data_IF_773372938447
#
_entry.id   IF_773372938447
#
_cell.length_a   1.000
_cell.length_b   1.000
_cell.length_c   1.000
_cell.angle_alpha   90.00
_cell.angle_beta   90.00
_cell.angle_gamma   90.00
#
_symmetry.space_group_name_H-M   'P 1'
#
loop_
_entity.id
_entity.type
_entity.pdbx_description
1 polymer ?
#
# COMPACT_ATOMS: atom_id res chain seq x y z
N UNK A 1 -49.73 -13.59 7.97
CA UNK A 1 -48.72 -14.56 8.24
C UNK A 1 -48.30 -15.77 7.56
N UNK A 2 -48.02 -16.62 7.24
CA UNK A 2 -47.62 -17.91 7.12
C UNK A 2 -46.67 -17.55 5.64
N UNK A 3 -45.00 -17.44 5.92
CA UNK A 3 -44.17 -17.54 4.95
C UNK A 3 -42.70 -18.16 6.08
N UNK A 4 -43.34 -18.67 7.50
CA UNK A 4 -42.90 -19.22 8.47
C UNK A 4 -42.62 -21.26 7.48
N UNK A 5 -41.24 -21.16 6.76
CA UNK A 5 -40.73 -22.33 6.42
C UNK A 5 -41.19 -23.63 7.59
N UNK A 6 -41.77 -24.34 7.20
CA UNK A 6 -41.37 -25.42 8.66
C UNK A 6 -40.19 -25.71 8.96
N UNK A 7 -39.88 -25.87 10.47
CA UNK A 7 -38.79 -26.36 10.78
C UNK A 7 -37.98 -27.65 10.28
N UNK A 8 -37.20 -27.94 9.44
CA UNK A 8 -36.52 -29.45 9.53
C UNK A 8 -36.10 -29.74 10.49
N UNK A 9 -36.90 -30.57 10.80
CA UNK A 9 -36.94 -31.89 11.75
C UNK A 9 -35.55 -32.78 11.37
N UNK A 10 -34.81 -32.65 12.27
CA UNK A 10 -33.64 -33.48 12.66
C UNK A 10 -33.44 -34.81 12.62
N UNK A 11 -33.94 -35.03 11.28
CA UNK A 11 -34.19 -36.83 10.75
C UNK A 11 -32.74 -37.03 10.97
N UNK A 12 -32.23 -38.58 11.34
CA UNK A 12 -31.16 -38.93 11.47
C UNK A 12 -30.67 -39.51 10.25
N UNK A 13 -30.34 -39.04 9.23
CA UNK A 13 -29.87 -38.75 7.63
C UNK A 13 -28.56 -38.48 8.28
N UNK A 14 -27.16 -39.28 8.38
CA UNK A 14 -26.14 -38.76 8.47
C UNK A 14 -25.25 -37.92 7.79
N UNK A 15 -26.02 -36.92 7.17
CA UNK A 15 -25.43 -36.07 5.86
C UNK A 15 -26.20 -34.58 6.08
N UNK A 16 -27.07 -34.10 6.70
CA UNK A 16 -27.20 -33.16 6.20
C UNK A 16 -26.75 -31.97 5.96
N UNK A 17 -26.65 -32.05 5.03
CA UNK A 17 -25.89 -30.02 4.54
C UNK A 17 -27.36 -29.17 4.06
N UNK A 18 -26.75 -28.70 4.88
CA UNK A 18 -27.98 -27.45 5.06
C UNK A 18 -27.30 -26.04 4.56
N UNK A 19 -27.97 -25.61 3.73
CA UNK A 19 -27.81 -24.47 2.76
C UNK A 19 -28.03 -23.17 3.84
N UNK A 20 -27.00 -22.42 4.18
CA UNK A 20 -27.09 -20.84 5.34
C UNK A 20 -26.64 -19.81 4.03
N UNK A 21 -27.37 -19.23 3.80
CA UNK A 21 -26.92 -17.95 3.59
C UNK A 21 -25.91 -18.30 2.03
N UNK A 22 -26.61 -18.77 1.55
CA UNK A 22 -25.77 -19.30 -0.09
C UNK A 22 -24.67 -20.49 0.51
N UNK A 23 -23.82 -20.39 1.81
CA UNK A 23 -22.81 -21.59 1.92
C UNK A 23 -23.95 -22.56 2.52
N UNK A 24 -22.75 -23.66 2.13
CA UNK A 24 -23.43 -25.26 2.42
C UNK A 24 -22.73 -25.19 3.62
N UNK A 25 -23.33 -26.00 5.00
CA UNK A 25 -23.00 -26.23 6.50
C UNK A 25 -22.89 -27.76 6.73
N UNK A 26 -22.28 -28.83 6.71
CA UNK A 26 -22.27 -29.77 7.05
C UNK A 26 -22.13 -29.79 9.02
N UNK A 27 -23.28 -29.99 9.55
CA UNK A 27 -23.51 -30.01 10.59
C UNK A 27 -22.85 -31.19 11.20
N UNK A 28 -22.69 -32.39 10.77
CA UNK A 28 -22.08 -33.49 11.71
C UNK A 28 -20.55 -33.08 12.07
N UNK A 29 -19.58 -32.92 10.90
CA UNK A 29 -18.08 -31.91 11.22
C UNK A 29 -18.50 -30.69 11.40
N UNK A 30 -19.11 -30.30 11.68
CA UNK A 30 -19.11 -28.48 11.57
C UNK A 30 -18.28 -27.40 10.86
N UNK A 31 -18.62 -27.74 9.77
CA UNK A 31 -17.55 -27.10 8.28
C UNK A 31 -18.31 -26.37 7.53
N UNK A 32 -18.28 -25.33 7.22
CA UNK A 32 -18.55 -24.62 6.14
C UNK A 32 -18.03 -25.17 4.65
N UNK A 33 -18.76 -25.54 3.65
CA UNK A 33 -18.61 -25.88 2.28
C UNK A 33 -19.92 -25.11 1.12
N UNK A 34 -18.93 -25.55 -0.28
CA UNK A 34 -19.66 -24.81 -1.35
C UNK A 34 -20.41 -25.41 -2.07
N UNK A 35 -21.71 -25.19 -2.38
CA UNK A 35 -22.27 -26.45 -3.72
C UNK A 35 -22.24 -25.89 -5.18
N UNK A 36 -21.80 -26.75 -6.07
CA UNK A 36 -21.23 -25.80 -7.81
C UNK A 36 -22.50 -26.53 -8.42
N UNK A 37 -24.09 -25.62 -8.83
CA UNK A 37 -24.20 -26.69 -9.87
C UNK A 37 -23.82 -26.67 -11.14
N UNK A 38 -23.98 -27.83 -11.85
CA UNK A 38 -23.71 -27.58 -13.61
C UNK A 38 -23.71 -26.62 -14.23
N UNK A 39 -22.88 -25.92 -14.64
CA UNK A 39 -22.61 -24.62 -15.94
C UNK A 39 -23.08 -25.34 -16.83
N UNK A 40 -23.83 -24.41 -17.85
CA UNK A 40 -24.27 -24.82 -18.90
C UNK A 40 -23.27 -23.60 -19.28
N UNK A 41 -22.18 -24.04 -20.51
CA UNK A 41 -21.32 -22.82 -20.93
C UNK A 41 -21.68 -21.97 -21.73
N UNK A 42 -22.53 -21.14 -21.77
CA UNK A 42 -22.69 -20.19 -22.88
C UNK A 42 -21.27 -18.83 -22.50
N UNK A 43 -21.38 -18.53 -23.90
CA UNK A 43 -19.82 -17.34 -24.12
C UNK A 43 -20.30 -15.81 -24.50
N UNK A 44 -21.58 -15.52 -23.33
CA UNK A 44 -21.61 -14.31 -23.42
C UNK A 44 -21.38 -13.43 -22.44
N UNK A 45 -21.23 -12.26 -22.14
CA UNK A 45 -20.57 -11.28 -21.21
C UNK A 45 -21.43 -11.27 -20.01
N UNK A 46 -22.90 -11.41 -20.55
CA UNK A 46 -24.16 -11.56 -19.46
C UNK A 46 -24.19 -12.80 -19.34
N UNK A 47 -23.88 -13.68 -19.45
CA UNK A 47 -24.07 -14.85 -19.02
C UNK A 47 -22.61 -15.24 -17.86
N UNK A 48 -21.73 -15.05 -18.42
CA UNK A 48 -20.32 -15.36 -17.32
C UNK A 48 -20.93 -14.66 -16.52
N UNK A 49 -20.97 -12.94 -16.35
CA UNK A 49 -21.33 -12.15 -15.15
C UNK A 49 -22.19 -12.72 -14.05
N UNK A 50 -23.16 -13.22 -14.61
CA UNK A 50 -24.54 -14.16 -13.86
C UNK A 50 -23.77 -15.19 -13.47
N UNK A 51 -22.81 -15.77 -13.61
CA UNK A 51 -22.38 -17.24 -12.73
C UNK A 51 -21.57 -17.07 -12.21
N UNK A 52 -20.38 -15.84 -12.22
CA UNK A 52 -19.67 -15.19 -11.19
C UNK A 52 -20.17 -14.79 -10.07
N UNK A 53 -21.55 -13.83 -10.45
CA UNK A 53 -22.27 -13.51 -9.03
C UNK A 53 -23.33 -14.75 -8.40
N UNK A 54 -23.32 -15.48 -8.96
CA UNK A 54 -23.64 -16.75 -8.09
C UNK A 54 -22.92 -17.64 -7.22
N UNK A 55 -21.79 -17.02 -7.27
CA UNK A 55 -20.89 -17.28 -6.15
C UNK A 55 -21.06 -16.92 -5.39
N UNK A 56 -21.81 -17.41 -4.07
CA UNK A 56 -21.86 -16.31 -3.11
C UNK A 56 -20.66 -16.85 -2.00
N UNK A 57 -19.89 -15.64 -1.90
CA UNK A 57 -18.87 -15.47 -0.86
C UNK A 57 -18.47 -14.32 0.16
N UNK A 58 -19.54 -14.40 0.63
CA UNK A 58 -19.43 -12.97 1.80
C UNK A 58 -18.17 -12.91 2.94
N UNK A 59 -17.41 -13.90 2.64
CA UNK A 59 -16.36 -13.44 3.73
C UNK A 59 -14.57 -13.52 2.95
N UNK A 60 -15.03 -13.74 1.88
CA UNK A 60 -14.22 -13.98 0.38
C UNK A 60 -13.17 -15.64 0.92
N UNK A 61 -13.65 -16.07 1.30
CA UNK A 61 -13.01 -17.36 1.85
C UNK A 61 -12.16 -17.79 0.44
N UNK A 62 -13.04 -17.61 -0.48
CA UNK A 62 -12.58 -17.76 -2.28
C UNK A 62 -11.94 -16.96 -3.23
N UNK A 63 -12.20 -15.98 -2.44
CA UNK A 63 -11.50 -14.69 -3.14
C UNK A 63 -10.18 -14.52 -4.19
N UNK A 64 -9.44 -15.31 -3.87
CA UNK A 64 -7.70 -15.68 -4.37
C UNK A 64 -8.57 -16.48 -6.03
N UNK A 65 -9.69 -17.25 -6.43
CA UNK A 65 -10.10 -17.95 -7.32
C UNK A 65 -10.86 -16.72 -7.58
N UNK A 66 -12.11 -16.42 -7.48
CA UNK A 66 -13.12 -15.67 -7.61
C UNK A 66 -12.14 -13.94 -8.36
N UNK A 67 -10.95 -13.60 -8.25
CA UNK A 67 -10.47 -12.77 -8.77
C UNK A 67 -10.54 -13.21 -10.20
N UNK A 68 -9.76 -14.46 -9.94
CA UNK A 68 -9.60 -14.66 -12.11
C UNK A 68 -10.67 -14.42 -12.96
N UNK A 69 -11.96 -14.66 -12.30
CA UNK A 69 -12.88 -14.43 -12.55
C UNK A 69 -13.72 -12.59 -13.36
N UNK A 70 -12.98 -12.03 -11.64
CA UNK A 70 -13.58 -10.73 -12.12
C UNK A 70 -12.42 -10.01 -12.94
N UNK A 71 -11.00 -10.74 -13.32
CA UNK A 71 -10.22 -10.30 -14.01
C UNK A 71 -10.58 -10.63 -15.23
N UNK A 72 -10.91 -11.69 -15.84
CA UNK A 72 -11.66 -12.14 -17.37
C UNK A 72 -12.97 -11.24 -17.72
N UNK A 73 -14.03 -10.69 -16.50
CA UNK A 73 -14.90 -9.72 -16.72
C UNK A 73 -14.11 -8.34 -16.93
N UNK A 74 -13.18 -8.05 -16.17
CA UNK A 74 -12.46 -6.43 -16.54
C UNK A 74 -11.85 -6.54 -18.34
N UNK A 75 -10.84 -7.62 -18.53
CA UNK A 75 -10.96 -7.93 -20.13
C UNK A 75 -11.96 -7.69 -21.04
N UNK A 76 -13.30 -8.27 -20.64
CA UNK A 76 -14.22 -8.33 -21.52
C UNK A 76 -15.06 -6.80 -21.34
N UNK A 77 -14.65 -6.10 -20.47
CA UNK A 77 -15.38 -4.59 -20.66
C UNK A 77 -13.89 -3.79 -21.54
N UNK A 78 -12.80 -4.06 -21.36
CA UNK A 78 -11.63 -3.91 -21.82
C UNK A 78 -12.18 -4.12 -23.71
N UNK A 79 -12.09 -4.86 -23.96
CA UNK A 79 -12.63 -5.47 -25.33
C UNK A 79 -13.94 -4.88 -26.03
N UNK A 80 -14.78 -4.40 -25.19
CA UNK A 80 -15.74 -3.74 -25.52
C UNK A 80 -16.69 -4.41 -26.01
N UNK A 81 -16.63 -5.73 -25.62
CA UNK A 81 -17.69 -6.70 -26.49
C UNK A 81 -18.72 -6.44 -25.81
N UNK A 82 -20.33 -6.81 -26.76
CA UNK A 82 -21.75 -6.17 -26.28
C UNK A 82 -22.08 -7.50 -25.32
N UNK A 83 -23.42 -6.77 -24.82
CA UNK A 83 -23.42 -8.11 -23.31
C UNK A 83 -23.85 -9.07 -23.76
N UNK A 84 -24.77 -9.70 -25.43
CA UNK A 84 -24.95 -10.50 -25.69
C UNK A 84 -24.39 -11.28 -26.55
N UNK A 85 -23.32 -10.62 -27.17
CA UNK A 85 -22.29 -11.44 -28.22
C UNK A 85 -21.71 -12.55 -27.78
N UNK A 86 -21.00 -12.94 -28.72
CA UNK A 86 -19.85 -14.02 -28.25
C UNK A 86 -18.62 -13.64 -27.63
N UNK A 87 -18.12 -14.32 -27.08
CA UNK A 87 -16.66 -13.32 -26.20
C UNK A 87 -15.75 -13.48 -27.52
N UNK A 88 -14.77 -12.97 -27.51
CA UNK A 88 -13.35 -13.60 -28.00
C UNK A 88 -13.04 -15.00 -27.99
N UNK A 89 -11.99 -15.66 -28.71
CA UNK A 89 -11.94 -16.97 -28.88
C UNK A 89 -10.94 -17.04 -27.65
N UNK A 90 -9.67 -16.45 -27.26
CA UNK A 90 -8.60 -16.49 -26.57
C UNK A 90 -9.19 -16.49 -25.18
N UNK A 91 -10.76 -15.89 -24.80
CA UNK A 91 -11.24 -15.62 -23.53
C UNK A 91 -12.53 -16.38 -23.28
N UNK A 92 -12.83 -17.31 -24.26
CA UNK A 92 -13.45 -18.82 -24.44
C UNK A 92 -12.47 -19.41 -23.17
N UNK A 93 -10.97 -19.96 -23.87
CA UNK A 93 -10.67 -20.36 -22.98
C UNK A 93 -10.10 -20.64 -21.71
N UNK A 94 -9.79 -19.14 -21.12
CA UNK A 94 -10.16 -18.89 -19.55
C UNK A 94 -11.24 -19.17 -18.82
N UNK A 95 -12.27 -18.97 -19.80
CA UNK A 95 -13.50 -19.55 -19.26
C UNK A 95 -13.45 -20.96 -18.93
N UNK A 96 -13.44 -21.17 -19.58
CA UNK A 96 -13.83 -22.64 -19.87
C UNK A 96 -13.07 -23.34 -18.90
N UNK A 97 -11.80 -23.08 -18.81
CA UNK A 97 -10.79 -23.54 -17.53
C UNK A 97 -11.72 -23.02 -16.52
N UNK A 98 -11.97 -21.79 -16.23
CA UNK A 98 -12.05 -21.15 -15.13
C UNK A 98 -13.80 -21.97 -14.28
N UNK A 99 -14.42 -22.55 -15.14
CA UNK A 99 -15.92 -23.36 -15.09
C UNK A 99 -15.31 -24.74 -14.86
N UNK A 100 -14.88 -25.12 -15.66
CA UNK A 100 -13.83 -27.02 -15.53
C UNK A 100 -13.19 -26.95 -13.85
N UNK A 101 -12.62 -25.57 -13.46
CA UNK A 101 -11.79 -25.88 -12.03
C UNK A 101 -13.45 -25.37 -10.82
N UNK A 102 -14.28 -24.72 -11.43
CA UNK A 102 -15.33 -24.28 -10.52
C UNK A 102 -15.46 -25.71 -9.77
N UNK A 103 -15.56 -26.95 -10.13
CA UNK A 103 -15.84 -28.46 -9.52
C UNK A 103 -15.16 -28.52 -8.23
N UNK A 104 -13.64 -28.28 -7.99
CA UNK A 104 -13.43 -28.69 -7.01
C UNK A 104 -13.72 -27.98 -5.74
N UNK A 105 -14.22 -26.67 -5.83
CA UNK A 105 -14.64 -26.19 -4.73
C UNK A 105 -15.61 -26.72 -3.47
N UNK A 106 -15.98 -27.81 -4.22
CA UNK A 106 -16.87 -28.81 -3.25
C UNK A 106 -15.83 -29.36 -2.03
N UNK A 107 -14.67 -29.71 -2.54
CA UNK A 107 -13.71 -29.92 -1.62
C UNK A 107 -13.40 -29.51 -0.72
N UNK A 108 -13.62 -28.23 -0.69
CA UNK A 108 -12.95 -26.88 0.19
C UNK A 108 -14.14 -27.10 1.47
N UNK A 109 -13.34 -27.27 2.71
CA UNK A 109 -14.25 -27.83 3.85
C UNK A 109 -13.28 -26.57 4.90
N UNK A 110 -14.46 -25.79 5.53
CA UNK A 110 -13.69 -24.77 6.23
C UNK A 110 -14.32 -24.92 7.51
N UNK A 111 -13.45 -25.01 8.45
CA UNK A 111 -14.01 -25.03 9.82
C UNK A 111 -15.26 -23.86 10.85
N UNK A 112 -16.23 -24.22 11.05
CA UNK A 112 -17.20 -23.36 11.07
C UNK A 112 -16.54 -22.43 12.65
N UNK A 113 -15.49 -23.75 13.96
CA UNK A 113 -15.76 -23.22 14.80
C UNK A 113 -14.20 -22.92 14.70
N UNK A 114 -13.89 -21.03 15.15
CA UNK A 114 -12.95 -20.38 14.60
C UNK A 114 -11.68 -20.32 16.26
N UNK A 115 -12.15 -20.63 17.51
CA UNK A 115 -11.73 -20.20 18.42
C UNK A 115 -11.61 -22.08 19.32
N UNK A 116 -10.60 -21.68 19.95
CA UNK A 116 -10.52 -22.70 20.97
C UNK A 116 -11.42 -22.61 22.09
N UNK A 117 -11.69 -23.67 22.91
CA UNK A 117 -12.78 -23.20 23.67
C UNK A 117 -11.74 -23.05 25.34
N UNK A 118 -12.12 -22.24 25.96
CA UNK A 118 -11.83 -21.28 27.12
C UNK A 118 -10.03 -20.61 26.62
N UNK A 119 -10.04 -20.21 25.83
CA UNK A 119 -8.63 -19.74 25.50
C UNK A 119 -8.92 -18.17 26.02
N UNK A 120 -7.69 -17.74 26.57
CA UNK A 120 -7.27 -16.76 27.46
C UNK A 120 -7.37 -15.54 26.40
N UNK A 121 -6.67 -15.99 25.60
CA UNK A 121 -6.30 -14.51 24.23
C UNK A 121 -6.24 -14.88 23.03
N UNK A 122 -6.52 -14.24 22.11
CA UNK A 122 -6.71 -13.86 20.88
C UNK A 122 -5.95 -12.78 20.23
N UNK A 123 -5.28 -13.03 19.40
CA UNK A 123 -4.56 -12.01 18.17
C UNK A 123 -5.25 -11.94 16.68
N UNK A 124 -5.65 -11.13 16.13
CA UNK A 124 -5.90 -10.68 15.27
C UNK A 124 -4.80 -10.54 14.12
N UNK A 125 -4.55 -11.14 12.84
CA UNK A 125 -3.02 -11.29 12.48
C UNK A 125 -3.91 -10.93 10.76
N UNK A 126 -3.10 -9.71 10.21
CA UNK A 126 -3.61 -9.43 8.93
C UNK A 126 -2.41 -9.27 7.86
N UNK A 127 -2.68 -9.47 6.76
CA UNK A 127 -1.70 -9.58 5.45
C UNK A 127 -2.32 -8.51 4.59
N UNK A 128 -1.72 -7.74 3.69
CA UNK A 128 -1.69 -7.49 2.34
C UNK A 128 -1.37 -7.41 1.02
N UNK A 129 -1.48 -7.68 0.08
CA UNK A 129 -0.13 -7.20 -1.05
C UNK A 129 -1.51 -6.56 -2.14
N UNK A 130 -0.38 -6.07 -3.29
CA UNK A 130 -0.84 -4.76 -4.38
C UNK A 130 -0.32 -5.46 -5.74
N UNK A 131 -0.53 -6.06 -6.44
CA UNK A 131 -0.09 -6.26 -7.85
C UNK A 131 -0.96 -5.23 -9.42
N UNK A 132 -0.26 -5.50 -9.92
CA UNK A 132 -0.11 -4.48 -11.29
C UNK A 132 -2.03 -5.13 -11.60
N UNK A 133 -2.88 -6.47 -11.03
CA UNK A 133 -4.19 -6.91 -11.30
C UNK A 133 -4.79 -6.43 -10.39
N UNK A 134 -4.80 -6.61 -9.38
CA UNK A 134 -5.27 -6.51 -8.25
C UNK A 134 -4.75 -6.46 -6.73
N UNK A 135 -5.22 -5.64 -5.86
CA UNK A 135 -4.82 -5.62 -4.64
C UNK A 135 -5.48 -6.14 -3.61
N UNK A 136 -5.36 -7.03 -2.67
CA UNK A 136 -6.03 -7.82 -1.52
C UNK A 136 -5.22 -7.61 -0.35
N UNK A 137 -6.46 -8.46 0.68
CA UNK A 137 -6.15 -8.28 2.29
C UNK A 137 -6.34 -9.60 2.41
N UNK A 138 -6.15 -10.73 3.58
CA UNK A 138 -6.87 -11.74 4.05
C UNK A 138 -6.44 -11.29 6.24
N UNK A 139 -7.22 -11.77 6.57
CA UNK A 139 -7.21 -11.25 8.18
C UNK A 139 -7.59 -13.10 9.09
N UNK A 140 -6.62 -13.67 9.82
CA UNK A 140 -6.96 -14.67 10.58
C UNK A 140 -7.08 -14.57 12.17
N UNK A 141 -7.65 -15.05 12.80
CA UNK A 141 -7.52 -15.33 14.09
C UNK A 141 -6.65 -16.05 14.39
N UNK A 142 -6.06 -15.86 15.77
CA UNK A 142 -4.90 -16.90 16.56
C UNK A 142 -5.61 -16.95 17.61
N UNK A 143 -5.83 -17.66 18.08
CA UNK A 143 -6.30 -18.59 19.10
C UNK A 143 -5.07 -19.39 19.89
N UNK A 144 -5.15 -19.24 21.61
CA UNK A 144 -4.22 -20.00 22.44
C UNK A 144 -4.67 -19.92 24.13
N UNK A 145 -4.27 -20.98 24.06
CA UNK A 145 -4.56 -22.01 25.52
C UNK A 145 -3.15 -22.59 25.74
N UNK A 146 -2.34 -22.47 26.65
CA UNK A 146 -1.12 -22.96 27.33
C UNK A 146 -0.75 -23.68 25.66
N UNK A 147 -0.25 -24.88 25.54
CA UNK A 147 -0.02 -25.49 24.31
C UNK A 147 -0.57 -25.48 23.04
N UNK A 148 -1.66 -25.17 23.26
CA UNK A 148 -2.72 -25.38 22.49
C UNK A 148 -2.77 -24.08 21.47
N UNK A 149 -2.83 -24.32 20.26
CA UNK A 149 -2.85 -22.92 19.17
C UNK A 149 -3.23 -23.41 18.01
N UNK A 150 -4.62 -22.48 17.54
CA UNK A 150 -5.13 -22.36 16.45
C UNK A 150 -5.39 -20.96 15.20
N UNK A 151 -5.00 -21.41 14.08
CA UNK A 151 -5.29 -19.98 13.15
C UNK A 151 -6.21 -20.11 12.15
N UNK A 152 -6.89 -19.75 12.43
CA UNK A 152 -8.24 -19.29 11.57
C UNK A 152 -8.24 -18.30 10.30
N UNK A 153 -8.55 -18.99 9.08
CA UNK A 153 -8.98 -17.55 8.04
C UNK A 153 -10.49 -16.78 7.76
N UNK A 154 -10.30 -15.62 8.51
CA UNK A 154 -11.79 -15.31 8.82
C UNK A 154 -12.35 -14.23 8.16
N UNK A 155 -11.69 -14.21 7.22
CA UNK A 155 -11.97 -12.57 5.93
C UNK A 155 -11.34 -12.38 5.23
N UNK A 156 -10.93 -12.45 3.78
CA UNK A 156 -10.68 -11.45 3.04
C UNK A 156 -11.30 -10.88 2.03
N UNK A 157 -10.72 -9.97 1.29
CA UNK A 157 -11.07 -9.27 0.28
C UNK A 157 -10.12 -8.57 -0.71
N UNK A 158 -10.68 -8.39 -2.20
CA UNK A 158 -10.04 -8.60 -3.24
C UNK A 158 -10.43 -7.51 -4.39
N UNK A 159 -9.53 -6.79 -4.61
CA UNK A 159 -10.29 -5.41 -5.16
C UNK A 159 -9.19 -5.89 -6.82
N UNK A 160 -10.20 -5.29 -7.71
CA UNK A 160 -9.10 -5.24 -9.19
C UNK A 160 -8.63 -4.02 -9.32
N UNK A 161 -7.80 -3.55 -9.87
CA UNK A 161 -7.04 -2.24 -10.21
C UNK A 161 -7.74 -2.03 -11.45
N UNK A 162 -8.15 -0.53 -11.18
CA UNK A 162 -8.80 0.39 -12.14
C UNK A 162 -7.58 0.16 -13.96
N UNK A 163 -8.84 0.33 -14.29
CA UNK A 163 -8.05 0.63 -16.03
C UNK A 163 -6.84 1.88 -15.80
N UNK A 164 -6.87 2.58 -15.10
CA UNK A 164 -5.60 3.59 -15.09
C UNK A 164 -4.57 3.51 -14.50
N UNK A 165 -3.44 3.21 -14.83
CA UNK A 165 -2.12 2.63 -14.53
C UNK A 165 -2.12 3.44 -13.08
N UNK A 166 -1.72 2.87 -11.83
CA UNK A 166 -1.15 2.84 -10.93
C UNK A 166 0.52 2.98 -10.75
N UNK A 167 1.54 3.09 -9.98
CA UNK A 167 2.19 2.40 -9.68
C UNK A 167 2.10 1.19 -8.69
N UNK A 168 3.27 0.58 -8.70
CA UNK A 168 2.92 -0.98 -7.75
C UNK A 168 2.79 -0.35 -6.33
N UNK A 169 3.82 0.56 -6.17
CA UNK A 169 3.83 0.56 -4.27
C UNK A 169 2.71 1.39 -4.48
N UNK A 170 1.58 2.10 -4.73
CA UNK A 170 0.29 2.75 -4.60
C UNK A 170 -0.44 1.58 -4.80
N UNK A 171 -0.52 0.53 -5.23
CA UNK A 171 -1.61 -0.36 -5.35
C UNK A 171 -1.12 -1.13 -4.18
N UNK A 172 0.16 -1.58 -3.80
CA UNK A 172 0.13 -2.05 -2.50
C UNK A 172 0.25 -0.97 -1.26
N UNK A 173 0.11 0.05 -0.99
CA UNK A 173 -0.35 1.07 0.22
C UNK A 173 -1.88 1.19 -0.15
N UNK A 174 -2.98 0.81 -1.59
CA UNK A 174 -4.24 0.43 -1.32
C UNK A 174 -4.55 -1.17 -0.62
N UNK A 175 -3.86 -2.05 -0.55
CA UNK A 175 -3.64 -3.36 -0.08
C UNK A 175 -3.53 -2.96 1.39
N UNK A 176 -2.90 -1.93 1.74
CA UNK A 176 -2.34 -1.62 3.52
C UNK A 176 -3.87 -1.05 3.85
N UNK A 177 -4.14 -0.25 3.32
CA UNK A 177 -5.78 0.86 3.47
C UNK A 177 -6.78 0.08 3.64
N UNK A 178 -6.82 -1.06 2.47
CA UNK A 178 -8.14 -2.62 2.86
C UNK A 178 -7.76 -3.27 3.64
N UNK A 179 -6.66 -3.59 4.47
CA UNK A 179 -6.19 -4.33 5.22
C UNK A 179 -6.98 -3.55 6.75
N UNK A 180 -6.34 -2.41 7.11
CA UNK A 180 -6.64 -1.35 7.93
C UNK A 180 -8.41 -1.52 8.05
N UNK A 181 -9.08 -1.20 7.15
CA UNK A 181 -10.40 -1.20 7.19
C UNK A 181 -11.31 -2.47 7.90
N UNK A 182 -10.61 -3.43 7.44
CA UNK A 182 -11.04 -5.10 7.09
C UNK A 182 -10.49 -5.57 8.37
N UNK A 183 -9.56 -5.28 9.31
CA UNK A 183 -8.42 -5.36 11.04
C UNK A 183 -9.73 -4.66 11.89
N UNK A 184 -9.71 -3.18 11.46
CA UNK A 184 -10.94 -2.29 12.41
C UNK A 184 -11.96 -2.88 12.47
N UNK A 185 -12.75 -3.16 11.44
CA UNK A 185 -14.08 -3.98 10.93
C UNK A 185 -14.29 -5.13 11.85
N UNK A 186 -13.31 -6.32 11.96
CA UNK A 186 -13.11 -7.19 12.48
C UNK A 186 -13.10 -7.00 14.02
N UNK A 187 -12.24 -6.25 14.53
CA UNK A 187 -12.16 -5.81 15.92
C UNK A 187 -13.46 -5.63 16.05
N UNK A 188 -13.81 -4.74 15.76
CA UNK A 188 -15.15 -3.77 16.38
C UNK A 188 -15.93 -5.18 16.44
N UNK A 189 -16.02 -6.01 15.50
CA UNK A 189 -17.45 -6.90 15.78
C UNK A 189 -17.23 -8.00 16.40
N UNK A 190 -15.54 -8.21 16.80
CA UNK A 190 -15.58 -9.26 18.10
C UNK A 190 -15.25 -8.63 19.03
N UNK A 191 -14.72 -7.51 19.39
CA UNK A 191 -13.77 -7.05 20.92
C UNK A 191 -15.36 -7.51 21.82
N UNK A 192 -16.64 -7.71 21.67
CA UNK A 192 -17.79 -7.88 22.87
C UNK A 192 -17.76 -9.28 22.54
N UNK A 193 -17.37 -10.20 21.89
CA UNK A 193 -16.67 -11.53 21.80
C UNK A 193 -16.07 -12.39 22.55
N UNK A 194 -14.84 -12.21 21.66
CA UNK A 194 -13.52 -12.36 22.63
C UNK A 194 -12.80 -11.61 22.77
N UNK A 195 -11.55 -11.95 23.83
CA UNK A 195 -10.42 -11.12 24.39
C UNK A 195 -9.49 -10.55 23.44
N UNK A 196 -9.63 -9.97 22.40
CA UNK A 196 -8.35 -9.65 21.13
C UNK A 196 -7.29 -8.80 22.53
N UNK A 197 -6.45 -9.59 22.31
CA UNK A 197 -5.09 -9.00 23.06
C UNK A 197 -4.10 -8.20 22.30
N UNK A 198 -3.91 -8.26 21.65
CA UNK A 198 -2.75 -7.93 20.16
C UNK A 198 -3.83 -7.92 18.30
N UNK A 199 -3.35 -6.96 18.09
CA UNK A 199 -3.17 -6.46 16.39
C UNK A 199 -2.08 -6.64 15.57
N UNK A 200 -1.76 -7.38 14.79
CA UNK A 200 -0.90 -7.23 14.08
C UNK A 200 -0.93 -7.02 12.29
N UNK A 201 -0.41 -6.14 11.49
CA UNK A 201 -0.94 -5.85 10.14
C UNK A 201 0.97 -6.14 9.46
N UNK A 202 0.78 -7.18 8.57
CA UNK A 202 1.69 -7.48 7.53
C UNK A 202 1.80 -6.86 6.05
N UNK A 203 2.81 -6.15 5.58
CA UNK A 203 3.00 -5.85 4.41
C UNK A 203 4.44 -6.64 4.05
N UNK A 204 5.02 -7.17 2.63
CA UNK A 204 5.97 -7.48 2.05
C UNK A 204 7.04 -6.20 1.28
N UNK A 205 6.14 -4.97 1.60
CA UNK A 205 6.60 -3.67 0.49
C UNK A 205 7.60 -3.00 2.23
N UNK A 206 8.65 -2.98 1.80
CA UNK A 206 9.28 -1.75 2.73
C UNK A 206 8.71 -0.45 1.84
N UNK A 207 8.33 0.04 1.17
CA UNK A 207 8.15 1.19 0.53
C UNK A 207 6.91 1.79 1.23
N UNK A 208 6.15 0.37 1.46
CA UNK A 208 4.50 0.88 2.04
C UNK A 208 4.89 1.06 3.87
N UNK A 209 5.65 -0.08 4.56
CA UNK A 209 6.23 0.72 5.80
C UNK A 209 6.53 1.80 5.96
N UNK A 210 7.69 2.16 5.11
CA UNK A 210 8.58 3.57 5.19
C UNK A 210 7.71 4.66 5.12
N UNK A 211 6.78 4.66 3.91
CA UNK A 211 5.09 5.59 4.25
C UNK A 211 4.53 5.59 4.95
N UNK A 212 4.17 4.45 5.89
CA UNK A 212 3.24 4.10 7.02
C UNK A 212 4.29 5.32 8.72
N UNK A 213 5.32 4.99 8.16
CA UNK A 213 6.21 5.83 9.39
C UNK A 213 6.67 6.91 8.97
N UNK A 214 6.26 7.92 8.01
CA UNK A 214 6.42 9.19 7.60
C UNK A 214 5.67 10.24 7.84
N UNK A 215 5.71 11.51 8.09
CA UNK A 215 4.89 12.10 8.58
C UNK A 215 4.35 12.45 7.14
N UNK A 216 2.45 12.34 7.21
CA UNK A 216 1.85 12.97 6.28
C UNK A 216 1.97 14.36 5.60
N UNK A 217 2.50 15.22 5.85
CA UNK A 217 2.64 16.37 5.78
C UNK A 217 4.42 16.51 4.21
N UNK A 218 5.00 15.52 4.59
CA UNK A 218 5.90 14.99 3.86
C UNK A 218 5.71 14.21 2.79
N UNK A 219 4.57 13.54 2.62
CA UNK A 219 4.07 12.80 0.98
C UNK A 219 3.03 13.54 0.08
N UNK A 220 3.66 13.14 -0.95
CA UNK A 220 2.37 13.31 -1.95
C UNK A 220 0.82 13.29 -1.61
N UNK A 221 -0.06 13.92 -2.23
CA UNK A 221 -1.51 13.87 -1.60
C UNK A 221 -1.79 12.35 -1.68
N UNK A 222 -1.52 11.51 -3.07
CA UNK A 222 -2.05 10.32 -2.92
C UNK A 222 -1.72 9.40 -1.94
N UNK A 223 -0.76 9.23 -1.22
CA UNK A 223 0.10 8.87 -0.21
C UNK A 223 -0.08 9.38 0.51
N UNK A 224 -0.05 10.94 1.13
CA UNK A 224 -0.73 10.97 2.37
C UNK A 224 -2.19 10.89 2.97
N UNK A 225 -2.91 10.69 2.00
CA UNK A 225 -4.09 10.40 2.79
C UNK A 225 -4.39 9.31 2.92
N UNK A 226 -3.72 8.42 1.95
CA UNK A 226 -4.04 7.05 2.80
C UNK A 226 -3.01 6.45 4.11
N UNK A 227 -2.22 6.82 3.98
CA UNK A 227 -1.20 7.03 5.30
C UNK A 227 -2.08 7.45 6.83
N UNK A 228 -2.33 8.35 6.31
CA UNK A 228 -3.57 8.95 7.69
C UNK A 228 -4.73 8.27 7.95
N UNK A 229 -5.18 7.53 6.79
CA UNK A 229 -6.35 6.56 7.36
C UNK A 229 -5.74 5.29 7.55
N UNK A 230 -4.57 5.09 7.53
CA UNK A 230 -3.96 3.70 7.56
C UNK A 230 -4.02 4.04 9.28
N UNK A 231 -2.79 4.87 9.52
CA UNK A 231 -2.90 5.61 10.48
C UNK A 231 -4.11 5.82 12.21
N UNK A 232 -4.92 6.44 11.16
CA UNK A 232 -5.96 6.53 12.33
C UNK A 232 -6.91 5.19 12.29
N UNK A 233 -6.85 4.26 12.04
CA UNK A 233 -6.89 2.94 12.53
C UNK A 233 -6.06 2.41 13.11
N UNK A 234 -4.76 2.35 12.79
CA UNK A 234 -3.94 1.41 13.73
C UNK A 234 -2.37 1.99 14.18
N UNK A 235 -1.97 2.41 15.06
CA UNK A 235 -0.61 3.12 14.88
C UNK A 235 0.42 2.28 14.14
N UNK A 236 1.48 3.36 13.71
CA UNK A 236 2.34 2.55 12.81
C UNK A 236 3.29 1.78 13.43
N UNK A 237 3.11 1.19 14.87
CA UNK A 237 4.26 0.16 15.86
C UNK A 237 3.21 -1.21 15.24
N UNK A 238 1.92 -1.32 14.93
CA UNK A 238 1.24 -2.65 14.61
C UNK A 238 1.71 -2.62 13.27
N UNK A 239 2.20 -2.16 12.40
CA UNK A 239 2.56 -2.67 10.73
C UNK A 239 4.05 -3.18 11.25
N UNK A 240 4.27 -4.27 10.38
CA UNK A 240 5.28 -5.11 10.05
C UNK A 240 5.31 -6.18 8.68
N UNK A 241 7.09 -6.03 8.48
CA UNK A 241 7.74 -6.75 7.40
C UNK A 241 6.92 -7.89 7.55
N UNK A 242 7.06 -8.73 6.14
CA UNK A 242 6.65 -10.31 6.06
C UNK A 242 7.57 -10.33 4.54
N UNK A 243 8.17 -11.51 4.90
CA UNK A 243 8.71 -12.16 3.29
C UNK A 243 7.79 -12.02 2.35
N UNK A 244 8.13 -12.19 0.94
CA UNK A 244 7.01 -11.83 0.32
C UNK A 244 6.73 -14.02 0.44
N UNK A 245 7.64 -14.79 0.62
CA UNK A 245 7.68 -15.83 0.23
C UNK A 245 6.56 -16.19 1.45
N UNK A 246 6.29 -15.57 2.51
CA UNK A 246 5.37 -15.84 3.90
C UNK A 246 4.05 -14.70 3.62
N UNK A 247 3.89 -14.50 2.45
CA UNK A 247 2.80 -13.58 2.17
C UNK A 247 1.61 -14.10 1.58
N UNK A 248 0.37 -14.19 2.30
CA UNK A 248 -0.55 -15.12 1.74
C UNK A 248 -1.68 -14.33 1.19
N UNK A 249 -1.22 -12.71 1.39
CA UNK A 249 -2.20 -11.83 0.80
C UNK A 249 -2.16 -11.49 -1.18
N UNK A 250 -0.78 -12.32 -1.34
CA UNK A 250 -0.44 -12.61 -2.95
C UNK A 250 -1.80 -13.43 -3.51
N UNK A 251 -2.40 -14.18 -2.75
CA UNK A 251 -3.52 -15.55 -3.32
C UNK A 251 -4.59 -14.27 -3.71
N UNK A 252 -5.14 -13.42 -2.70
CA UNK A 252 -6.22 -12.37 -3.53
C UNK A 252 -5.96 -11.36 -3.76
N UNK A 253 -4.46 -11.43 -3.81
CA UNK A 253 -4.43 -10.24 -5.14
C UNK A 253 -3.45 -10.61 -6.47
N UNK A 254 -3.12 -11.48 -6.84
CA UNK A 254 -2.59 -12.31 -8.24
C UNK A 254 -3.69 -13.40 -8.29
N UNK A 255 -4.96 -14.28 -8.18
CA UNK A 255 -5.49 -15.38 -8.07
C UNK A 255 -4.66 -16.38 -8.50
N UNK A 256 -5.31 -17.28 -8.08
CA UNK A 256 -4.84 -18.82 -8.06
C UNK A 256 -6.16 -19.89 -8.50
N UNK A 257 -5.75 -21.10 -9.09
CA UNK A 257 -6.78 -21.71 -9.66
C UNK A 257 -7.25 -22.77 -8.08
N UNK A 258 -8.98 -23.41 -8.43
CA UNK A 258 -9.45 -23.62 -7.46
C UNK A 258 -8.60 -24.88 -6.82
N UNK A 259 -8.30 -25.80 -7.80
CA UNK A 259 -7.60 -26.75 -7.34
C UNK A 259 -6.15 -26.91 -6.33
N UNK A 260 -5.50 -25.50 -7.13
CA UNK A 260 -4.69 -25.20 -6.01
C UNK A 260 -5.21 -24.66 -5.09
N UNK A 261 -6.03 -23.45 -4.69
CA UNK A 261 -6.57 -23.37 -3.69
C UNK A 261 -7.19 -24.49 -2.41
N UNK A 262 -7.39 -25.27 -2.97
CA UNK A 262 -7.96 -26.36 -2.29
C UNK A 262 -6.73 -26.68 -1.44
N UNK A 263 -5.62 -26.82 -2.09
CA UNK A 263 -4.69 -27.61 -1.06
C UNK A 263 -3.83 -26.15 -0.85
N UNK A 264 -3.97 -25.47 -0.60
CA UNK A 264 -2.85 -24.06 -0.13
C UNK A 264 -3.27 -23.98 1.30
N UNK A 265 -1.95 -24.59 1.88
CA UNK A 265 -1.93 -24.10 3.41
C UNK A 265 -1.72 -22.84 4.02
N UNK A 266 -0.91 -22.34 2.94
CA UNK A 266 -0.76 -20.96 3.69
C UNK A 266 -1.65 -20.39 3.15
N UNK A 267 -2.91 -20.37 2.59
CA UNK A 267 -3.70 -19.28 3.02
C UNK A 267 -4.78 -20.17 3.83
N UNK A 268 -5.57 -20.89 3.97
CA UNK A 268 -5.85 -21.93 5.10
C UNK A 268 -5.50 -21.22 6.34
N UNK A 269 -4.75 -21.89 6.72
CA UNK A 269 -3.57 -21.44 7.92
C UNK A 269 -3.05 -20.44 8.62
N UNK A 270 -2.63 -19.67 7.13
CA UNK A 270 -1.22 -18.74 7.38
C UNK A 270 0.19 -19.38 7.40
N UNK A 271 1.30 -18.18 7.12
CA UNK A 271 2.17 -18.98 7.44
C UNK A 271 2.43 -19.89 8.97
N UNK A 272 3.55 -20.88 8.58
CA UNK A 272 3.32 -21.92 10.31
C UNK A 272 3.72 -21.43 11.43
N UNK A 273 4.51 -19.97 11.06
CA UNK A 273 5.44 -19.31 12.02
C UNK A 273 4.05 -18.27 13.26
N UNK A 274 3.51 -18.03 12.40
CA UNK A 274 1.86 -17.89 13.32
C UNK A 274 1.41 -18.76 14.36
N UNK A 275 2.13 -20.52 14.27
CA UNK A 275 1.56 -21.62 15.37
C UNK A 275 2.56 -21.31 16.56
N UNK A 276 3.82 -20.67 16.27
CA UNK A 276 4.83 -20.29 17.16
C UNK A 276 4.50 -18.98 18.09
N UNK A 277 5.65 -19.33 19.42
CA UNK A 277 5.23 -18.19 20.04
C UNK A 277 5.35 -16.51 19.35
N UNK A 278 4.96 -15.25 19.84
CA UNK A 278 5.13 -14.22 19.09
C UNK A 278 6.49 -13.69 18.80
N UNK A 279 7.39 -13.95 19.92
CA UNK A 279 8.86 -14.00 19.42
C UNK A 279 9.46 -13.95 18.62
N UNK A 280 8.72 -15.37 18.32
CA UNK A 280 9.26 -15.96 16.63
C UNK A 280 9.01 -15.50 15.45
N UNK A 281 7.79 -14.65 15.90
CA UNK A 281 7.34 -13.85 14.12
C UNK A 281 8.09 -13.11 14.05
N UNK A 282 8.19 -12.77 12.40
CA UNK A 282 8.94 -11.49 11.45
C UNK A 282 9.10 -10.68 12.06
N UNK A 283 10.19 -9.99 12.71
CA UNK A 283 10.61 -8.86 13.61
C UNK A 283 10.22 -7.84 12.79
N UNK A 284 9.62 -6.19 13.29
CA UNK A 284 9.85 -5.30 12.43
C UNK A 284 11.29 -4.67 11.74
N UNK A 285 11.79 -5.17 10.63
CA UNK A 285 12.97 -4.63 9.84
C UNK A 285 12.41 -2.93 9.75
N UNK A 286 13.74 -2.60 10.37
CA UNK A 286 13.42 -1.06 10.66
C UNK A 286 13.88 -0.82 8.79
N UNK A 287 13.08 0.11 8.56
CA UNK A 287 13.00 0.79 6.98
C UNK A 287 14.25 1.29 6.63
N UNK A 288 14.72 1.03 5.82
CA UNK A 288 15.98 1.59 5.26
C UNK A 288 15.93 3.56 5.40
N UNK A 289 16.75 3.99 5.18
CA UNK A 289 17.08 5.50 5.43
C UNK A 289 16.39 6.58 4.03
N UNK A 290 15.54 7.57 4.95
CA UNK A 290 14.62 8.11 3.94
C UNK A 290 14.68 8.38 2.92
N UNK A 291 15.98 8.77 2.79
CA UNK A 291 16.46 9.69 1.64
C UNK A 291 16.40 9.36 0.03
N UNK A 292 15.42 7.60 -0.41
CA UNK A 292 15.11 7.53 -1.54
C UNK A 292 13.62 7.24 -1.36
N UNK A 293 13.32 7.52 -0.54
CA UNK A 293 11.14 7.16 -0.59
C UNK A 293 10.59 7.72 -1.58
N UNK A 294 10.56 6.99 -2.74
CA UNK A 294 9.28 7.70 -3.90
C UNK A 294 8.12 8.89 -3.14
N UNK A 295 7.64 9.35 -3.94
CA UNK A 295 6.49 10.20 -3.38
C UNK A 295 7.01 10.99 -1.99
N UNK A 296 8.02 11.07 -1.84
CA UNK A 296 8.24 12.34 -1.04
C UNK A 296 7.96 13.89 -1.84
N UNK A 297 7.32 15.19 -0.95
CA UNK A 297 7.28 16.54 -1.23
C UNK A 297 8.47 17.18 -1.49
N UNK A 298 9.23 16.97 -2.78
CA UNK A 298 10.14 18.06 -2.97
C UNK A 298 9.77 19.30 -2.13
N UNK A 299 10.67 20.08 -1.50
CA UNK A 299 10.49 21.77 -0.83
C UNK A 299 11.47 22.40 -2.39
N UNK A 300 10.59 22.84 -3.96
CA UNK A 300 11.04 23.38 -4.48
C UNK A 300 11.31 25.24 -3.67
N UNK A 301 12.63 25.32 -3.86
CA UNK A 301 13.01 26.70 -3.68
C UNK A 301 12.77 27.34 -4.91
N UNK A 302 11.79 28.52 -4.87
CA UNK A 302 11.19 29.35 -6.01
C UNK A 302 12.24 30.50 -5.99
N UNK A 303 13.35 30.68 -6.97
CA UNK A 303 14.18 31.86 -6.33
C UNK A 303 13.81 32.96 -7.47
N UNK A 304 12.90 33.40 -7.30
CA UNK A 304 12.67 34.84 -8.41
C UNK A 304 13.68 35.82 -8.54
N UNK A 305 14.07 36.15 -9.75
CA UNK A 305 15.03 37.03 -9.98
C UNK A 305 14.22 38.42 -10.38
N UNK A 306 14.12 39.45 -9.69
CA UNK A 306 13.76 40.52 -10.73
C UNK A 306 14.54 41.58 -11.04
N UNK A 307 14.71 41.88 -12.07
CA UNK A 307 15.92 43.14 -12.95
C UNK A 307 15.60 44.09 -12.32
N UNK A 308 16.62 44.82 -11.18
CA UNK A 308 16.84 45.60 -10.74
C UNK A 308 17.45 46.69 -11.47
N UNK A 309 16.97 48.00 -11.79
CA UNK A 309 17.91 49.19 -12.29
C UNK A 309 18.79 49.96 -11.10
N UNK A 310 18.53 49.25 -10.00
CA UNK A 310 19.15 49.56 -8.64
C UNK A 310 21.22 49.16 -9.17
N UNK A 311 21.86 50.25 -8.63
CA UNK A 311 22.93 49.76 -8.60
C UNK A 311 23.34 49.11 -7.27
N UNK A 312 23.66 47.92 -7.38
CA UNK A 312 23.82 46.65 -6.30
C UNK A 312 24.96 47.54 -5.25
N UNK A 313 26.03 47.76 -6.24
CA UNK A 313 27.02 48.71 -5.24
C UNK A 313 27.02 49.86 -4.48
N UNK A 314 25.97 50.94 -5.12
CA UNK A 314 25.31 51.58 -4.86
C UNK A 314 24.75 51.62 -3.30
N UNK A 315 23.50 50.50 -3.55
CA UNK A 315 23.06 49.83 -2.18
C UNK A 315 23.90 49.35 -1.20
N UNK A 316 25.09 48.63 -1.27
CA UNK A 316 25.67 48.59 -0.49
C UNK A 316 26.19 49.50 0.36
N UNK A 317 26.64 50.31 -0.48
CA UNK A 317 27.75 51.15 -0.37
C UNK A 317 26.97 52.77 0.95
N UNK A 318 25.73 52.21 0.68
CA UNK A 318 24.65 53.26 1.28
C UNK A 318 23.89 52.48 2.75
N UNK A 319 23.51 51.20 2.73
CA UNK A 319 23.57 49.94 3.40
C UNK A 319 24.78 50.25 5.46
N UNK A 320 25.55 50.18 5.05
CA UNK A 320 26.89 50.13 5.85
C UNK A 320 27.48 51.57 6.16
N UNK A 321 27.58 51.93 7.68
CA UNK A 321 28.65 52.83 7.91
C UNK A 321 30.01 52.76 7.95
N UNK A 322 30.51 51.19 8.59
CA UNK A 322 31.89 50.93 8.95
C UNK A 322 32.14 49.74 7.60
N UNK A 323 33.50 50.55 6.85
CA UNK A 323 33.72 50.35 5.66
C UNK A 323 34.00 48.86 5.90
N UNK A 324 34.77 48.01 7.21
CA UNK A 324 35.12 46.77 7.40
C UNK A 324 34.05 45.91 7.73
N UNK A 325 33.22 46.49 7.71
CA UNK A 325 31.93 45.03 7.70
C UNK A 325 31.04 45.40 6.30
N UNK A 326 30.99 46.48 5.62
CA UNK A 326 31.06 46.62 4.06
C UNK A 326 31.79 45.69 3.11
N UNK A 327 33.17 45.72 3.39
CA UNK A 327 33.97 44.83 2.61
C UNK A 327 33.82 43.31 3.18
N UNK A 328 33.49 42.70 4.19
CA UNK A 328 33.71 41.40 4.44
C UNK A 328 32.50 41.31 3.76
N UNK A 329 30.94 41.85 4.05
CA UNK A 329 30.00 41.66 3.32
C UNK A 329 30.04 41.08 1.52
N UNK A 330 30.49 42.61 1.04
CA UNK A 330 30.69 42.24 -0.58
C UNK A 330 31.91 41.28 -0.68
N UNK A 331 33.04 40.53 0.38
CA UNK A 331 33.77 39.51 -0.13
C UNK A 331 33.05 38.13 0.16
N UNK A 332 31.85 37.87 0.93
CA UNK A 332 30.90 36.68 1.01
C UNK A 332 30.11 37.04 -0.51
N UNK A 333 29.94 37.85 -0.70
CA UNK A 333 28.91 37.69 -2.20
C UNK A 333 29.76 37.42 -3.36
N UNK A 334 31.08 37.79 -3.52
CA UNK A 334 32.22 36.99 -4.16
C UNK A 334 32.60 35.48 -3.97
N UNK A 335 32.44 34.90 -2.88
CA UNK A 335 32.77 33.66 -2.85
C UNK A 335 31.58 32.63 -3.02
N UNK A 336 30.42 33.33 -2.54
CA UNK A 336 29.30 32.72 -2.88
C UNK A 336 29.26 32.76 -4.83
N UNK A 337 29.48 33.77 -5.16
CA UNK A 337 29.24 34.11 -6.72
C UNK A 337 30.86 32.38 -7.17
N UNK A 338 31.79 32.81 -6.64
CA UNK A 338 32.60 32.13 -7.17
C UNK A 338 32.34 30.76 -6.66
N UNK A 339 31.66 30.21 -5.83
CA UNK A 339 31.48 28.92 -5.53
C UNK A 339 29.97 28.42 -6.22
N UNK A 340 29.17 29.58 -6.46
CA UNK A 340 28.08 28.77 -7.16
C UNK A 340 28.01 28.38 -8.79
N UNK A 341 29.44 28.22 -9.26
CA UNK A 341 30.05 28.18 -10.57
C UNK A 341 30.79 26.77 -10.73
N UNK A 342 30.85 26.48 -9.19
CA UNK A 342 31.91 25.26 -9.02
C UNK A 342 30.75 23.64 -8.70
N UNK A 343 31.31 22.46 -9.01
CA UNK A 343 30.54 21.24 -8.28
C UNK A 343 30.62 21.11 -6.96
N UNK A 344 29.50 20.55 -6.44
CA UNK A 344 29.41 20.46 -4.80
C UNK A 344 30.77 20.06 -4.01
N UNK A 345 31.58 19.04 -4.31
CA UNK A 345 33.42 18.67 -4.24
C UNK A 345 33.85 19.28 -4.54
N UNK A 346 34.21 20.73 -5.01
CA UNK A 346 34.89 22.13 -4.75
C UNK A 346 34.25 23.04 -4.22
N UNK A 347 33.44 23.25 -3.89
CA UNK A 347 33.24 24.09 -2.87
C UNK A 347 34.08 24.26 -2.02
N UNK A 348 34.77 25.25 -2.05
CA UNK A 348 35.35 25.52 -0.69
C UNK A 348 34.53 26.30 0.92
N UNK A 349 35.10 25.53 1.92
CA UNK A 349 33.95 26.11 3.14
C UNK A 349 35.20 26.60 4.19
N UNK A 350 34.63 27.55 4.49
CA UNK A 350 35.36 28.11 5.84
C UNK A 350 35.53 29.29 5.73
N UNK A 351 36.36 29.82 6.67
CA UNK A 351 36.00 31.69 6.58
C UNK A 351 36.95 32.32 5.54
N UNK A 352 36.46 33.90 5.65
CA UNK A 352 37.06 34.21 4.63
C UNK A 352 38.37 34.42 4.75
N UNK A 353 39.07 34.48 4.00
CA UNK A 353 40.38 34.78 3.48
C UNK A 353 41.07 36.13 3.79
N UNK A 354 42.16 36.10 3.55
CA UNK A 354 42.49 38.00 3.11
C UNK A 354 43.01 38.03 2.25
N UNK A 355 42.64 37.59 1.14
CA UNK A 355 42.59 37.89 -0.40
C UNK A 355 41.37 38.20 -0.62
N UNK A 356 40.46 37.64 -0.16
CA UNK A 356 38.66 37.87 -0.49
C UNK A 356 38.84 39.10 -0.08
N UNK A 357 39.09 39.84 1.19
CA UNK A 357 38.59 40.54 1.96
C UNK A 357 39.02 41.56 0.96
N UNK A 358 40.82 41.42 0.62
CA UNK A 358 41.53 42.47 0.10
C UNK A 358 40.75 42.61 -1.75
N UNK A 359 40.12 41.83 -2.23
CA UNK A 359 39.89 41.50 -3.75
C UNK A 359 38.86 42.52 -3.61
N UNK A 360 37.04 42.66 -2.23
CA UNK A 360 36.26 43.16 -2.17
C UNK A 360 36.95 44.90 -1.65
N UNK A 361 37.81 44.89 -0.98
CA UNK A 361 38.18 46.44 -1.15
C UNK A 361 38.60 47.34 -2.17
N UNK A 362 39.57 46.14 -3.48
CA UNK A 362 39.83 47.19 -4.66
C UNK A 362 38.49 47.23 -5.05
N UNK A 363 37.32 46.43 -5.17
CA UNK A 363 36.78 46.28 -6.36
C UNK A 363 35.66 47.74 -5.44
N UNK A 364 35.38 47.92 -4.10
CA UNK A 364 34.90 48.84 -3.70
C UNK A 364 35.53 50.41 -4.14
N UNK A 365 37.02 50.19 -3.97
CA UNK A 365 37.68 50.90 -4.23
C UNK A 365 37.56 52.13 -6.25
N UNK A 366 37.24 50.63 -6.59
CA UNK A 366 37.54 51.15 -8.40
C UNK A 366 36.10 51.42 -8.61
N UNK A 367 34.99 50.68 -7.96
CA UNK A 367 33.67 51.27 -8.30
C UNK A 367 33.87 53.01 -7.55
N UNK A 368 33.53 53.84 -6.49
CA UNK A 368 34.34 54.81 -6.55
C UNK A 368 34.76 55.76 -7.49
N UNK A 369 36.02 55.60 -7.43
CA UNK A 369 37.06 56.15 -8.23
C UNK A 369 36.08 56.03 -9.60
N UNK A 370 35.63 54.89 -10.30
CA UNK A 370 35.11 54.98 -11.52
C UNK A 370 33.39 55.91 -11.88
N UNK A 371 33.08 56.15 -10.74
CA UNK A 371 31.78 56.92 -10.27
C UNK A 371 32.12 58.96 -9.82
N UNK A 372 33.63 58.83 -9.84
CA UNK A 372 33.54 60.21 -8.91
C UNK A 372 35.08 60.82 -9.94
N UNK A 373 35.62 60.03 -10.98
CA UNK A 373 36.90 60.70 -11.57
C UNK A 373 36.68 59.86 -12.84
N UNK A 374 35.20 59.64 -13.46
CA UNK A 374 34.80 59.15 -15.05
C UNK A 374 35.62 59.88 -16.10
N UNK A 375 35.87 61.01 -16.12
CA UNK A 375 36.43 61.23 -17.26
C UNK A 375 37.94 61.57 -17.14
N UNK A 376 38.57 61.42 -16.09
CA UNK A 376 40.53 60.84 -16.27
C UNK A 376 40.19 59.81 -16.16
N UNK A 377 39.46 58.79 -15.83
CA UNK A 377 39.69 57.28 -16.01
C UNK A 377 39.25 57.08 -17.98
N UNK A 378 38.39 58.14 -17.99
CA UNK A 378 38.13 57.71 -19.69
C UNK A 378 39.55 58.02 -20.52
N UNK A 379 40.39 59.19 -20.02
CA UNK A 379 41.51 59.30 -21.10
C UNK A 379 42.44 58.60 -20.58
N UNK A 380 43.02 58.12 -19.45
CA UNK A 380 43.89 56.84 -19.63
C UNK A 380 43.82 55.70 -19.92
N UNK A 381 42.65 55.49 -20.60
CA UNK A 381 42.34 54.71 -21.71
C UNK A 381 42.57 54.67 -23.04
N UNK A 382 42.23 55.84 -23.57
CA UNK A 382 43.25 56.40 -24.62
C UNK A 382 44.43 56.37 -25.03
#
# INVERSE_FOLDING_TARGET
MEHCQCPKTFSDDISITLKVFGVQWGSAEDYFTYSVSPVNVEFTKRSILSHVARIYDPLGWLSPFILLAKLLLQNLWRVGVPWDEIIPANLCDDWVSFVSDLSSIKSIKIPRKTVIDLAATHQLIGFCDGSTKAYGCCVYLRSSIDDQKQVSLLISKSKVVYIKPLTVNRLELCGALLLSRTLKHMQTFLISKINISHIVAYTDRSTVLAWINTEPYKLKPFVAHRVVKITDAFEPSTWRHVSTQDNPAEFPSRGISCAELVNCKRWWSGPDWMLSSPDHWPAQSRCKPQDELPELKTRTLIAQSRESDKDIMKVLLNRYSPLSRLQRELAWVFCFISDSRKEPSQREKGHLTTNEVKCSLLSLIKYVQWGSFNQEMSQLKS
#
